data_IF_594960337950
#
_entry.id   IF_594960337950
#
_cell.length_a   1.000
_cell.length_b   1.000
_cell.length_c   1.000
_cell.angle_alpha   90.00
_cell.angle_beta   90.00
_cell.angle_gamma   90.00
#
_symmetry.space_group_name_H-M   'P 1'
#
loop_
_entity.id
_entity.type
_entity.pdbx_description
1 polymer ?
#
# COMPACT_ATOMS: atom_id res chain seq x y z
N UNK A 1 -10.74 -13.36 -3.97
CA UNK A 1 -9.19 -12.79 -3.05
C UNK A 1 -8.92 -12.20 -4.10
N UNK A 2 -7.82 -10.89 -3.97
CA UNK A 2 -7.41 -9.58 -5.29
C UNK A 2 -6.73 -9.97 -4.25
N UNK A 3 -4.82 -9.48 -4.94
CA UNK A 3 -3.84 -8.90 -4.55
C UNK A 3 -3.50 -7.80 -5.96
N UNK A 4 -3.30 -6.42 -5.35
CA UNK A 4 -3.02 -5.24 -6.19
C UNK A 4 -1.47 -4.77 -5.34
N UNK A 5 -0.40 -4.96 -6.64
CA UNK A 5 0.50 -4.40 -6.15
C UNK A 5 0.63 -2.45 -6.27
N UNK A 6 0.66 -1.95 -5.10
CA UNK A 6 0.62 -0.46 -5.23
C UNK A 6 1.88 0.08 -5.39
N UNK A 7 2.96 -0.35 -4.76
CA UNK A 7 4.32 -0.29 -4.79
C UNK A 7 4.89 -1.70 -4.53
N UNK A 8 6.77 -1.81 -4.76
CA UNK A 8 7.35 -2.78 -4.66
C UNK A 8 8.91 -2.57 -4.58
N UNK A 9 9.13 -1.28 -4.49
CA UNK A 9 10.86 -0.82 -4.28
C UNK A 9 11.07 -0.94 -3.06
N UNK A 10 12.35 -1.48 -2.84
CA UNK A 10 13.05 -1.38 -1.38
C UNK A 10 13.68 -0.21 -1.12
N UNK A 11 13.03 0.32 0.64
CA UNK A 11 14.47 1.00 0.99
C UNK A 11 13.82 2.67 0.32
N UNK A 12 13.45 3.09 -0.82
CA UNK A 12 12.85 4.31 -1.17
C UNK A 12 12.60 4.23 -2.80
N UNK A 13 11.23 4.98 -2.99
CA UNK A 13 10.27 5.10 -4.15
C UNK A 13 11.53 5.90 -5.06
N UNK A 14 11.57 5.44 -6.87
CA UNK A 14 11.73 5.92 -7.99
C UNK A 14 11.08 5.91 -8.94
N UNK A 15 11.30 6.59 -9.73
CA UNK A 15 10.66 6.66 -11.39
C UNK A 15 8.98 6.70 -11.02
N UNK A 16 8.37 7.42 -10.05
CA UNK A 16 7.12 7.29 -9.53
C UNK A 16 6.69 5.85 -9.59
N UNK A 17 7.56 4.77 -9.19
CA UNK A 17 7.25 3.51 -8.20
C UNK A 17 6.91 3.80 -6.72
N UNK A 18 6.31 3.56 -5.97
CA UNK A 18 6.22 3.55 -4.42
C UNK A 18 7.12 2.30 -3.92
N UNK A 19 7.60 2.75 -2.75
CA UNK A 19 7.65 1.36 -1.95
C UNK A 19 6.70 0.49 -1.37
N UNK A 20 7.15 -0.63 -0.52
CA UNK A 20 6.08 -1.56 -0.09
C UNK A 20 4.60 -1.60 0.05
N UNK A 21 3.55 -1.52 -0.58
CA UNK A 21 2.22 -0.94 -0.54
C UNK A 21 1.50 -2.27 -1.19
N UNK A 22 0.72 -2.91 -0.31
CA UNK A 22 0.02 -3.96 -1.46
C UNK A 22 -1.96 -3.85 -0.65
N UNK A 23 -2.61 -3.69 -1.88
CA UNK A 23 -3.96 -3.69 -1.68
C UNK A 23 -4.67 -5.29 -1.74
N UNK A 24 -5.29 -5.89 -0.71
CA UNK A 24 -5.74 -7.15 -0.52
C UNK A 24 -7.31 -6.74 -0.49
N UNK A 25 -7.88 -7.80 -1.37
CA UNK A 25 -9.34 -7.35 -1.60
C UNK A 25 -10.19 -8.54 -1.62
N UNK A 26 -11.17 -9.08 -0.38
CA UNK A 26 -11.98 -10.03 -0.21
C UNK A 26 -13.28 -10.27 0.46
N UNK A 27 -14.28 -10.25 -0.42
CA UNK A 27 -15.40 -10.61 -0.11
C UNK A 27 -16.03 -9.46 0.66
N UNK A 28 -15.59 -7.99 0.14
CA UNK A 28 -15.82 -7.18 0.31
C UNK A 28 -15.26 -5.97 1.31
N UNK A 29 -14.05 -6.88 2.35
CA UNK A 29 -13.06 -6.51 3.07
C UNK A 29 -11.88 -5.74 2.24
N UNK A 30 -10.91 -5.00 2.67
CA UNK A 30 -9.92 -4.00 2.21
C UNK A 30 -9.34 -4.10 3.28
N UNK A 31 -8.12 -4.75 2.87
CA UNK A 31 -6.59 -4.74 3.47
C UNK A 31 -5.45 -3.62 3.06
N UNK A 32 -5.25 -3.05 3.59
CA UNK A 32 -3.94 -2.46 2.95
C UNK A 32 -2.78 -3.06 3.87
N UNK A 33 -1.76 -3.74 3.28
CA UNK A 33 -0.40 -4.27 3.98
C UNK A 33 0.67 -3.44 3.89
N UNK A 34 1.17 -2.41 4.51
CA UNK A 34 1.97 -2.14 4.05
C UNK A 34 1.66 -0.73 3.46
N UNK A 35 2.61 0.70 4.15
CA UNK A 35 2.10 1.97 3.36
C UNK A 35 3.40 2.64 2.79
N UNK A 36 3.95 2.19 1.95
CA UNK A 36 5.50 2.94 2.12
C UNK A 36 5.53 4.20 1.19
N UNK A 37 6.64 5.01 1.24
CA UNK A 37 6.65 6.32 0.69
C UNK A 37 6.26 6.15 -1.32
N UNK A 38 5.23 6.95 -0.89
CA UNK A 38 4.27 7.19 -2.61
C UNK A 38 3.48 6.04 -2.72
N UNK A 39 3.30 5.18 -1.49
CA UNK A 39 2.15 4.40 -1.39
C UNK A 39 0.03 4.96 -1.40
N UNK A 40 0.31 5.98 -0.95
CA UNK A 40 -1.32 6.60 -0.88
C UNK A 40 -1.49 7.24 -2.06
N UNK A 41 -0.90 7.94 -2.86
CA UNK A 41 -0.73 8.21 -4.24
C UNK A 41 -1.06 7.06 -5.03
N UNK A 42 -0.47 5.79 -5.11
CA UNK A 42 -0.27 4.73 -6.26
C UNK A 42 -2.07 4.35 -5.26
N UNK A 43 -2.21 4.19 -3.94
CA UNK A 43 -3.97 3.81 -3.79
C UNK A 43 -4.57 4.74 -4.18
N UNK A 44 -5.12 5.77 -4.39
CA UNK A 44 -5.42 6.52 -4.67
C UNK A 44 -6.00 6.64 -6.16
N UNK A 45 -4.93 6.15 -6.96
CA UNK A 45 -5.55 5.79 -8.16
C UNK A 45 -6.27 4.73 -8.75
N UNK A 46 -6.21 3.60 -8.01
CA UNK A 46 -6.93 2.20 -7.81
C UNK A 46 -8.41 2.26 -6.84
N UNK A 47 -8.08 2.74 -6.02
CA UNK A 47 -8.79 2.56 -4.90
C UNK A 47 -9.35 4.00 -3.51
N UNK A 48 -10.59 4.01 -2.98
CA UNK A 48 -10.73 4.96 -2.58
C UNK A 48 -10.01 5.13 -0.40
N UNK A 49 -9.09 5.74 -0.28
CA UNK A 49 -8.50 4.90 1.27
C UNK A 49 -9.52 5.57 2.04
N UNK A 50 -10.76 5.77 1.70
CA UNK A 50 -11.62 5.80 3.34
C UNK A 50 -12.46 5.16 3.08
N UNK A 51 -12.01 3.77 2.31
CA UNK A 51 -12.99 2.64 2.30
C UNK A 51 -12.36 1.59 2.53
N UNK A 52 -10.82 1.55 2.86
CA UNK A 52 -10.04 0.78 3.70
C UNK A 52 -10.94 0.23 4.92
N UNK A 53 -11.15 -1.03 5.17
CA UNK A 53 -11.14 -1.98 6.49
C UNK A 53 -10.22 -2.09 7.61
N UNK A 54 -8.80 -2.23 7.35
CA UNK A 54 -7.82 -1.78 8.48
C UNK A 54 -6.38 -1.66 7.53
N UNK A 55 -5.75 -1.51 8.10
CA UNK A 55 -4.41 -1.22 7.84
C UNK A 55 -3.24 -2.44 8.72
N UNK A 56 -2.06 -2.88 7.98
CA UNK A 56 -1.43 -4.52 8.66
C UNK A 56 -0.16 -3.59 8.36
N UNK A 57 0.94 -3.13 9.33
CA UNK A 57 2.28 -2.79 8.89
C UNK A 57 2.76 -4.28 9.48
N UNK A 58 3.89 -4.74 8.50
CA UNK A 58 4.91 -5.86 8.94
C UNK A 58 5.70 -5.59 9.97
N UNK A 59 6.63 -4.45 9.64
CA UNK A 59 7.47 -3.85 10.46
C UNK A 59 7.78 -2.22 10.31
N UNK A 60 8.95 -1.76 10.69
CA UNK A 60 8.67 -0.35 11.18
C UNK A 60 9.85 0.61 10.37
N UNK A 61 10.45 0.12 9.32
CA UNK A 61 11.62 0.35 8.05
C UNK A 61 10.49 1.42 7.33
N UNK A 62 11.01 2.80 7.10
CA UNK A 62 10.51 3.62 6.15
C UNK A 62 10.00 3.66 5.09
N UNK A 63 10.56 2.40 4.21
CA UNK A 63 9.95 2.04 3.05
C UNK A 63 8.73 0.77 3.25
N UNK A 64 8.23 0.94 4.17
CA UNK A 64 6.90 0.46 5.07
C UNK A 64 5.99 1.36 5.34
N UNK A 65 6.00 2.68 6.14
CA UNK A 65 5.57 3.24 6.86
C UNK A 65 5.59 4.65 6.80
N UNK A 66 6.21 5.05 5.45
CA UNK A 66 6.38 6.60 5.23
C UNK A 66 4.90 7.28 4.99
N UNK A 67 4.03 6.54 4.55
CA UNK A 67 2.57 7.29 4.28
C UNK A 67 1.77 6.72 5.31
#
# INVERSE_FOLDING_TARGET
MKLTVLGYLGGYPDAGHATSTYLIESGGYHLLMDLGSGGLLSLEQQFDPLKLDAVLLTHYHHDHIAD
#
